data_IF_760317199118
#
_entry.id   IF_760317199118
#
_cell.length_a   1.000
_cell.length_b   1.000
_cell.length_c   1.000
_cell.angle_alpha   90.00
_cell.angle_beta   90.00
_cell.angle_gamma   90.00
#
_symmetry.space_group_name_H-M   'P 1'
#
loop_
_entity.id
_entity.type
_entity.pdbx_description
1 polymer ?
#
# COMPACT_ATOMS: atom_id res chain seq x y z
N UNK A 1 -16.41 -2.22 24.10
CA UNK A 1 -16.35 -1.09 23.02
C UNK A 1 -15.84 -2.01 21.85
N UNK A 2 -16.49 -1.99 20.69
CA UNK A 2 -16.32 -2.80 19.89
C UNK A 2 -15.15 -2.03 19.12
N UNK A 3 -14.07 -3.59 18.81
CA UNK A 3 -13.07 -3.37 17.87
C UNK A 3 -13.11 -2.00 16.65
N UNK A 4 -14.24 -1.99 16.26
CA UNK A 4 -14.26 -1.10 14.85
C UNK A 4 -14.59 0.42 15.50
N UNK A 5 -15.36 0.26 16.69
CA UNK A 5 -15.36 1.69 17.28
C UNK A 5 -13.94 2.29 17.39
N UNK A 6 -12.93 1.31 17.94
CA UNK A 6 -11.65 2.02 17.64
C UNK A 6 -10.43 2.56 16.79
N UNK A 7 -11.55 1.30 15.78
CA UNK A 7 -10.18 1.75 14.40
C UNK A 7 -10.84 2.97 13.80
N UNK A 8 -12.76 3.17 13.93
CA UNK A 8 -12.63 4.19 13.21
C UNK A 8 -12.39 5.72 14.12
N UNK A 9 -12.38 5.67 15.26
CA UNK A 9 -11.38 6.68 16.81
C UNK A 9 -10.44 6.64 16.12
N UNK A 10 -9.75 5.90 15.73
CA UNK A 10 -8.02 5.51 15.56
C UNK A 10 -7.94 7.01 14.03
N UNK A 11 -8.93 6.25 12.91
CA UNK A 11 -8.94 6.57 11.72
C UNK A 11 -9.33 7.93 11.91
N UNK A 12 -10.28 8.63 12.95
CA UNK A 12 -10.48 10.18 12.88
C UNK A 12 -9.63 11.00 12.97
N UNK A 13 -9.02 10.42 14.20
CA UNK A 13 -7.82 10.76 14.45
C UNK A 13 -6.66 11.20 13.64
N UNK A 14 -5.60 10.26 12.93
CA UNK A 14 -5.30 9.91 11.86
C UNK A 14 -5.41 10.67 10.73
N UNK A 15 -6.64 11.19 10.59
CA UNK A 15 -7.52 12.11 9.22
C UNK A 15 -7.42 13.66 10.01
N UNK A 16 -7.52 13.70 10.98
CA UNK A 16 -8.07 14.79 11.46
C UNK A 16 -6.85 15.59 11.93
N UNK A 17 -5.43 14.59 12.02
CA UNK A 17 -4.00 15.62 12.28
C UNK A 17 -3.37 16.54 10.99
N UNK A 18 -3.55 17.54 11.65
CA UNK A 18 -3.32 18.77 10.97
C UNK A 18 -1.24 19.00 10.45
N UNK A 19 -0.83 18.19 10.88
CA UNK A 19 0.31 17.23 10.66
C UNK A 19 0.52 17.23 9.11
N UNK A 20 -0.75 16.44 8.51
CA UNK A 20 -0.55 15.73 7.32
C UNK A 20 -1.31 17.14 6.28
N UNK A 21 -0.36 17.13 4.92
CA UNK A 21 -1.00 18.11 3.82
C UNK A 21 -2.26 17.73 3.31
N UNK A 22 -3.33 16.43 3.12
CA UNK A 22 -4.17 16.71 2.95
C UNK A 22 -5.13 16.59 4.08
N UNK A 23 -5.19 16.91 5.06
CA UNK A 23 -6.42 17.45 6.09
C UNK A 23 -6.76 18.73 5.57
N UNK A 24 -6.33 19.79 5.11
CA UNK A 24 -6.42 20.71 4.65
C UNK A 24 -7.70 20.78 4.04
N UNK A 25 -7.63 19.55 2.24
CA UNK A 25 -8.39 19.09 1.98
C UNK A 25 -9.66 18.34 2.34
N UNK A 26 -9.46 17.43 3.38
CA UNK A 26 -10.58 16.93 4.42
C UNK A 26 -12.07 18.19 4.74
N UNK A 27 -10.64 18.60 5.55
CA UNK A 27 -11.72 19.71 6.07
C UNK A 27 -12.67 20.99 5.26
N UNK A 28 -12.03 21.16 3.94
CA UNK A 28 -13.00 22.08 3.36
C UNK A 28 -13.83 20.98 2.35
N UNK A 29 -13.91 19.77 2.38
CA UNK A 29 -14.61 19.10 1.69
C UNK A 29 -15.85 18.85 2.56
N UNK A 30 -15.65 18.44 3.55
CA UNK A 30 -16.22 18.63 4.92
C UNK A 30 -17.19 19.44 5.56
N UNK A 31 -16.67 20.94 5.10
CA UNK A 31 -17.26 22.15 5.42
C UNK A 31 -18.36 22.61 4.65
N UNK A 32 -18.10 21.93 3.12
CA UNK A 32 -18.78 22.18 1.78
C UNK A 32 -20.20 21.04 2.06
N UNK A 33 -19.45 20.04 2.38
CA UNK A 33 -20.65 18.75 2.43
C UNK A 33 -21.69 18.42 3.13
N UNK A 34 -20.87 18.99 4.81
CA UNK A 34 -21.48 18.50 6.48
C UNK A 34 -21.75 16.75 6.55
N UNK A 35 -20.54 16.14 5.45
CA UNK A 35 -20.47 15.27 5.86
C UNK A 35 -19.11 14.96 6.51
N UNK A 36 -18.96 13.81 7.76
CA UNK A 36 -17.74 13.67 8.41
C UNK A 36 -17.24 12.93 7.68
N UNK A 37 -15.55 13.18 7.46
CA UNK A 37 -14.42 13.09 6.81
C UNK A 37 -14.14 11.54 6.69
N UNK A 38 -14.44 10.25 7.55
CA UNK A 38 -14.31 9.24 7.59
C UNK A 38 -15.10 8.48 6.70
N UNK A 39 -16.38 8.76 6.75
CA UNK A 39 -17.02 8.59 4.51
C UNK A 39 -16.80 9.06 3.54
N UNK A 40 -16.19 9.99 3.91
CA UNK A 40 -15.79 11.17 2.54
C UNK A 40 -14.16 10.13 1.90
N UNK A 41 -13.36 9.86 3.27
CA UNK A 41 -12.27 8.77 2.69
C UNK A 41 -12.53 7.10 2.24
N UNK A 42 -13.56 6.71 2.82
CA UNK A 42 -14.18 5.82 2.68
C UNK A 42 -15.02 5.28 1.24
N UNK A 43 -15.23 6.32 1.09
CA UNK A 43 -15.87 6.99 -0.82
C UNK A 43 -15.01 6.80 -1.34
N UNK A 44 -13.70 7.47 -1.25
CA UNK A 44 -12.85 7.75 -1.89
C UNK A 44 -12.35 6.37 -2.21
N UNK A 45 -11.82 5.39 -1.27
CA UNK A 45 -11.11 4.13 -1.31
C UNK A 45 -11.94 3.31 -1.89
N UNK A 46 -13.51 3.11 -1.96
CA UNK A 46 -14.76 2.93 -2.90
C UNK A 46 -14.47 2.91 -3.71
N UNK A 47 -14.44 4.15 -4.70
CA UNK A 47 -14.48 4.73 -5.72
C UNK A 47 -13.21 4.28 -6.38
N UNK A 48 -11.80 4.15 -5.60
CA UNK A 48 -10.68 4.05 -6.17
C UNK A 48 -10.22 2.18 -6.56
N UNK A 49 -11.18 1.49 -5.36
CA UNK A 49 -11.38 0.25 -6.03
C UNK A 49 -11.91 -0.50 -7.23
N UNK A 50 -13.35 0.33 -6.76
CA UNK A 50 -13.92 0.51 -8.20
C UNK A 50 -13.36 0.35 -9.25
N UNK A 51 -12.44 1.38 -10.11
CA UNK A 51 -11.80 2.44 -10.34
C UNK A 51 -10.53 1.30 -11.28
N UNK A 52 -10.03 0.48 -10.25
CA UNK A 52 -8.80 -0.47 -10.10
C UNK A 52 -9.64 -1.69 -10.99
N UNK A 53 -10.66 -1.85 -10.66
CA UNK A 53 -11.48 -2.75 -11.12
C UNK A 53 -11.62 -2.89 -12.39
N UNK A 54 -12.06 -1.58 -12.80
CA UNK A 54 -13.32 -1.70 -14.42
C UNK A 54 -12.26 -0.30 -14.94
N UNK A 55 -11.39 0.53 -14.70
CA UNK A 55 -11.10 1.95 -15.34
C UNK A 55 -9.82 1.09 -16.33
N UNK A 56 -9.69 2.19 -17.28
CA UNK A 56 -8.85 2.38 -18.17
C UNK A 56 -7.56 3.09 -17.04
N UNK A 57 -6.67 2.20 -18.20
CA UNK A 57 -5.21 2.56 -17.44
C UNK A 57 -5.23 2.47 -15.52
N UNK A 58 -6.10 1.22 -14.85
CA UNK A 58 -5.51 0.99 -13.99
C UNK A 58 -4.52 0.30 -13.14
N UNK A 59 -3.44 0.12 -14.42
CA UNK A 59 -2.27 -0.58 -14.08
C UNK A 59 -1.20 1.18 -13.36
N UNK A 60 -1.43 1.74 -14.44
CA UNK A 60 -0.61 3.12 -13.54
C UNK A 60 -0.95 3.73 -12.70
N UNK A 61 -2.40 3.74 -12.18
CA UNK A 61 -2.76 4.27 -10.77
C UNK A 61 -2.26 2.83 -9.72
N UNK A 62 -2.52 1.86 -9.66
CA UNK A 62 -1.51 0.25 -9.21
C UNK A 62 -0.37 0.99 -8.75
N UNK A 63 0.48 1.00 -9.51
CA UNK A 63 1.82 1.52 -9.32
C UNK A 63 2.05 2.86 -9.21
N UNK A 64 1.20 3.79 -9.01
CA UNK A 64 1.63 5.03 -8.45
C UNK A 64 0.90 4.86 -6.77
N UNK A 65 -0.21 4.02 -6.76
CA UNK A 65 -0.07 3.84 -5.07
C UNK A 65 1.31 2.63 -4.45
N UNK A 66 1.44 2.10 -5.26
CA UNK A 66 2.78 1.33 -4.85
C UNK A 66 4.14 1.66 -4.56
N UNK A 67 3.79 2.77 -5.23
CA UNK A 67 5.56 3.58 -5.23
C UNK A 67 4.97 5.15 -4.15
N UNK A 68 4.07 5.75 -4.72
CA UNK A 68 3.88 7.24 -3.53
C UNK A 68 4.23 6.95 -1.98
N UNK A 69 3.12 6.30 -1.51
CA UNK A 69 3.13 6.17 -0.10
C UNK A 69 4.52 5.39 0.46
N UNK A 70 4.84 4.20 -0.20
CA UNK A 70 6.26 3.65 0.16
C UNK A 70 7.39 4.65 0.14
N UNK A 71 7.53 5.66 -1.04
CA UNK A 71 8.69 5.87 -0.87
C UNK A 71 8.54 7.45 -0.47
N UNK A 72 7.39 7.83 0.08
CA UNK A 72 7.26 9.08 1.13
C UNK A 72 8.15 8.88 2.73
N UNK A 73 7.58 7.48 2.82
CA UNK A 73 7.88 6.84 4.37
C UNK A 73 8.99 6.41 4.13
N UNK A 74 9.95 6.05 3.53
CA UNK A 74 11.47 5.66 2.99
C UNK A 74 11.67 6.77 3.18
N UNK A 75 11.47 7.91 2.61
CA UNK A 75 12.44 8.93 2.38
C UNK A 75 12.68 9.22 4.15
N UNK A 76 11.27 9.21 4.94
CA UNK A 76 11.05 9.29 6.71
C UNK A 76 12.20 8.88 7.14
N UNK A 77 12.03 7.79 6.62
CA UNK A 77 12.54 6.56 7.38
C UNK A 77 14.43 6.51 7.40
N UNK A 78 14.61 7.18 6.08
CA UNK A 78 16.03 7.44 5.77
C UNK A 78 16.66 8.73 6.63
N UNK A 79 15.92 9.92 7.25
CA UNK A 79 16.18 11.00 8.20
C UNK A 79 16.48 10.13 9.22
N UNK A 80 15.87 9.30 9.72
CA UNK A 80 15.80 8.74 10.81
C UNK A 80 16.79 7.76 11.23
N UNK A 81 17.52 7.81 12.67
CA UNK A 81 18.36 7.23 12.81
C UNK A 81 18.09 5.49 13.16
N UNK A 82 16.92 5.22 13.32
CA UNK A 82 16.35 3.49 13.62
C UNK A 82 16.61 2.73 12.46
N UNK A 83 17.42 1.98 12.46
CA UNK A 83 17.65 0.68 11.03
C UNK A 83 16.73 -0.16 10.78
N UNK A 84 15.90 -0.21 11.75
CA UNK A 84 15.32 -1.52 12.02
C UNK A 84 13.35 -1.16 11.09
N UNK A 85 12.96 0.04 10.56
CA UNK A 85 12.71 0.35 9.23
C UNK A 85 13.38 0.54 8.40
N UNK A 86 14.70 0.76 8.00
CA UNK A 86 14.87 0.51 6.60
C UNK A 86 14.99 -0.87 6.15
N UNK A 87 15.22 -1.70 7.24
CA UNK A 87 15.03 -3.52 6.29
C UNK A 87 13.51 -3.52 5.83
N UNK A 88 12.55 -3.18 6.63
CA UNK A 88 11.19 -3.32 6.18
C UNK A 88 10.80 -2.62 4.77
N UNK A 89 11.42 -1.61 4.28
CA UNK A 89 11.35 -0.71 3.41
C UNK A 89 11.94 -1.70 1.63
N UNK A 90 13.06 -1.92 2.41
CA UNK A 90 13.88 -2.39 1.41
C UNK A 90 13.65 -3.95 1.26
N UNK A 91 12.45 -4.27 2.13
CA UNK A 91 12.30 -5.92 1.97
C UNK A 91 10.46 -5.56 0.86
N UNK A 92 10.38 -4.41 1.31
CA UNK A 92 9.19 -4.31 0.59
C UNK A 92 9.43 -4.21 -1.30
N UNK A 93 10.71 -3.16 -1.24
CA UNK A 93 11.28 -2.76 -2.87
C UNK A 93 11.69 -3.89 -3.54
N UNK A 94 12.22 -5.11 -2.71
CA UNK A 94 12.79 -6.66 -3.30
C UNK A 94 11.42 -6.80 -4.07
N UNK A 95 10.49 -6.99 -2.97
CA UNK A 95 9.00 -7.23 -3.54
C UNK A 95 8.51 -6.73 -4.71
N UNK A 96 7.88 -5.56 -4.58
CA UNK A 96 7.11 -4.81 -5.83
C UNK A 96 8.45 -4.49 -6.76
N UNK A 97 9.93 -4.76 -7.27
CA UNK A 97 10.46 -5.25 -7.98
C UNK A 97 10.75 -6.85 -8.92
N UNK A 98 10.35 -7.55 -7.86
CA UNK A 98 9.81 -8.99 -8.46
C UNK A 98 8.60 -8.79 -9.29
N UNK A 99 7.53 -8.32 -8.18
CA UNK A 99 5.79 -8.38 -9.19
C UNK A 99 6.15 -7.29 -10.50
N UNK A 100 7.13 -6.29 -10.47
CA UNK A 100 7.09 -5.23 -11.41
C UNK A 100 7.66 -6.16 -12.96
N UNK A 101 8.51 -7.10 -12.56
CA UNK A 101 9.02 -7.86 -13.21
C UNK A 101 8.01 -8.53 -14.15
N UNK A 102 7.51 -9.40 -13.64
CA UNK A 102 6.54 -10.60 -13.67
C UNK A 102 5.27 -9.90 -14.46
N UNK A 103 5.53 -8.06 -14.38
CA UNK A 103 4.18 -7.22 -15.01
C UNK A 103 4.35 -6.95 -16.39
N UNK A 104 5.73 -7.34 -16.99
CA UNK A 104 5.85 -7.22 -18.61
C UNK A 104 5.21 -8.17 -18.87
N UNK A 105 4.60 -9.13 -18.30
CA UNK A 105 3.15 -10.28 -19.05
C UNK A 105 2.15 -9.59 -18.71
N UNK A 106 2.06 -8.36 -18.30
CA UNK A 106 0.34 -7.93 -17.65
C UNK A 106 -0.62 -8.29 -18.85
N UNK A 107 -0.41 -8.28 -19.97
CA UNK A 107 -1.60 -8.98 -21.19
C UNK A 107 -1.96 -9.94 -21.24
N UNK A 108 -1.34 -11.01 -20.69
CA UNK A 108 -1.48 -12.53 -20.25
C UNK A 108 -1.96 -13.02 -19.35
N UNK A 109 -1.69 -11.98 -17.86
CA UNK A 109 -1.80 -12.32 -16.83
C UNK A 109 -3.49 -11.52 -16.68
N UNK A 110 -3.65 -10.37 -16.59
CA UNK A 110 -5.07 -9.80 -16.78
C UNK A 110 -5.78 -10.48 -17.61
N UNK A 111 -5.33 -11.32 -18.83
CA UNK A 111 -6.51 -12.31 -19.59
C UNK A 111 -7.24 -13.41 -18.39
N UNK A 112 -6.15 -13.97 -17.84
CA UNK A 112 -6.49 -15.32 -16.87
C UNK A 112 -7.06 -14.55 -15.70
N UNK A 113 -6.83 -13.76 -14.87
CA UNK A 113 -7.25 -13.14 -13.53
C UNK A 113 -7.99 -12.14 -14.09
N UNK A 114 -9.21 -12.07 -13.64
CA UNK A 114 -10.13 -11.19 -13.84
C UNK A 114 -9.49 -9.60 -12.34
N UNK A 115 -9.98 -8.48 -12.40
CA UNK A 115 -9.51 -7.73 -11.78
C UNK A 115 -8.24 -7.86 -11.10
N UNK A 116 -6.98 -8.20 -11.49
CA UNK A 116 -5.88 -8.42 -11.18
C UNK A 116 -5.10 -7.27 -10.84
N UNK A 117 -5.11 -5.91 -11.29
CA UNK A 117 -4.74 -4.55 -10.93
C UNK A 117 -5.82 -4.59 -9.56
N UNK A 118 -6.51 -4.59 -8.86
CA UNK A 118 -7.47 -4.78 -7.94
C UNK A 118 -6.63 -5.63 -6.95
N UNK A 119 -6.32 -6.68 -7.41
CA UNK A 119 -5.79 -7.73 -5.95
C UNK A 119 -4.31 -7.54 -5.83
N UNK A 120 -3.70 -7.31 -7.42
CA UNK A 120 -2.36 -6.44 -7.18
C UNK A 120 -2.13 -5.34 -6.47
N UNK A 121 -3.28 -4.34 -6.26
CA UNK A 121 -3.11 -3.28 -5.46
C UNK A 121 -3.30 -3.45 -3.68
N UNK A 122 -4.56 -4.30 -3.69
CA UNK A 122 -4.87 -5.30 -2.06
C UNK A 122 -3.34 -5.60 -1.68
N UNK A 123 -2.85 -6.25 -2.39
CA UNK A 123 -1.10 -6.71 -2.07
C UNK A 123 -0.28 -5.88 -1.51
N UNK A 124 0.09 -4.97 -2.87
CA UNK A 124 0.80 -3.80 -2.08
C UNK A 124 0.27 -3.32 -0.62
N UNK A 125 -1.18 -2.93 -0.97
CA UNK A 125 -1.51 -2.05 0.40
C UNK A 125 -1.27 -3.27 1.76
N UNK A 126 -1.26 -4.47 1.73
CA UNK A 126 -0.65 -5.42 2.39
C UNK A 126 0.67 -5.09 2.94
N UNK A 127 0.98 -5.40 2.00
CA UNK A 127 2.89 -5.27 1.73
C UNK A 127 3.41 -3.89 2.73
N UNK A 128 2.89 -3.14 2.26
CA UNK A 128 2.80 -1.79 2.94
C UNK A 128 2.33 -1.74 4.50
N UNK A 129 1.38 -2.45 4.60
CA UNK A 129 0.61 -2.03 6.12
C UNK A 129 1.91 -2.02 7.21
N UNK A 130 1.29 -1.07 8.38
CA UNK A 130 2.22 -0.95 9.68
C UNK A 130 1.99 -2.19 10.78
N UNK A 131 2.28 -3.09 10.10
CA UNK A 131 2.02 -4.39 10.92
C UNK A 131 2.93 -5.25 11.75
N UNK A 132 3.80 -6.22 12.37
CA UNK A 132 4.79 -6.63 11.84
C UNK A 132 5.33 -7.57 11.65
N UNK A 133 4.33 -8.29 10.94
CA UNK A 133 4.20 -9.31 10.16
C UNK A 133 3.44 -9.33 8.69
N UNK A 134 3.79 -7.84 7.77
CA UNK A 134 3.16 -7.07 6.71
C UNK A 134 3.13 -7.90 6.24
N UNK A 135 2.53 -8.03 4.05
CA UNK A 135 2.78 -8.69 3.51
C UNK A 135 4.30 -9.14 2.67
N UNK A 136 5.21 -8.03 3.01
CA UNK A 136 6.47 -7.79 2.57
C UNK A 136 7.62 -8.60 3.30
N UNK A 137 7.27 -8.80 4.59
CA UNK A 137 7.86 -9.75 5.35
C UNK A 137 8.08 -11.05 5.15
N UNK A 138 6.82 -11.54 4.89
CA UNK A 138 5.40 -12.90 5.08
C UNK A 138 6.27 -13.40 3.71
N UNK A 139 6.13 -12.95 2.11
CA UNK A 139 6.60 -13.30 1.20
C UNK A 139 8.31 -13.28 1.16
N UNK A 140 8.40 -12.47 2.00
CA UNK A 140 10.13 -12.50 1.84
C UNK A 140 10.69 -13.75 2.52
N UNK A 141 10.66 -14.43 3.91
CA UNK A 141 11.26 -15.21 4.57
C UNK A 141 10.51 -16.81 3.94
N UNK A 142 9.05 -16.76 3.28
CA UNK A 142 8.75 -17.95 2.48
C UNK A 142 9.49 -18.44 1.11
N UNK A 143 9.33 -17.03 0.49
CA UNK A 143 9.76 -17.22 -0.88
C UNK A 143 10.44 -16.90 -1.21
N UNK A 144 11.04 -15.69 -0.67
CA UNK A 144 12.19 -15.32 -1.30
C UNK A 144 13.81 -15.51 -0.74
N UNK A 145 13.96 -15.70 0.65
CA UNK A 145 15.26 -16.12 1.33
C UNK A 145 15.23 -17.37 1.12
N UNK A 146 14.24 -18.42 0.72
CA UNK A 146 14.90 -20.03 0.59
C UNK A 146 15.41 -20.13 -0.66
N UNK A 147 15.31 -19.54 -1.67
CA UNK A 147 15.89 -19.53 -2.90
C UNK A 147 16.98 -18.99 -3.18
N UNK A 148 16.88 -17.51 -2.39
CA UNK A 148 18.48 -16.64 -2.34
C UNK A 148 19.47 -17.54 -1.71
N UNK A 149 19.49 -17.87 -0.20
CA UNK A 149 20.09 -18.79 0.60
C UNK A 149 21.02 -20.13 -0.23
N UNK A 150 19.83 -20.87 -0.79
CA UNK A 150 20.34 -22.00 -1.86
C UNK A 150 21.26 -21.63 -2.43
N UNK A 151 21.29 -20.72 -3.43
CA UNK A 151 22.52 -19.84 -4.61
C UNK A 151 23.55 -19.13 -3.99
N UNK A 152 23.28 -18.98 -2.68
CA UNK A 152 24.63 -18.03 -1.98
C UNK A 152 25.32 -19.07 -1.15
N UNK A 153 24.68 -20.43 -0.74
CA UNK A 153 25.93 -21.50 -0.02
C UNK A 153 26.36 -22.22 -1.28
N UNK A 154 26.47 -22.14 -2.83
CA UNK A 154 26.79 -22.33 -3.56
C UNK A 154 28.77 -22.08 -4.02
N UNK A 155 28.94 -20.90 -3.06
CA UNK A 155 29.80 -20.05 -3.58
C UNK A 155 31.08 -20.70 -2.37
#
# INVERSE_FOLDING_TARGET
MDKLDTYKQQLEKELSDDSKPWTKYFKMIEEKTNVNKIYIFGGLVGFIALYLAFGYAAEILCNVIGIAYPAYISMKAVETKEKTDDTKWLTYWVIFATFSTIEFFSLYITRIIPFYWLIKCVFFVWCMAPIENNGSVVVYYKVIRPYFLKHESGT
#
